data_IF_173415506295
#
_entry.id   IF_173415506295
#
_cell.length_a   1.000
_cell.length_b   1.000
_cell.length_c   1.000
_cell.angle_alpha   90.00
_cell.angle_beta   90.00
_cell.angle_gamma   90.00
#
_symmetry.space_group_name_H-M   'P 1'
#
loop_
_entity.id
_entity.type
_entity.pdbx_description
1 polymer ?
#
# COMPACT_ATOMS: atom_id res chain seq x y z
N UNK A 1 11.34 15.01 -3.84
CA UNK A 1 10.66 14.25 -4.95
C UNK A 1 9.09 14.49 -3.96
N UNK A 2 8.18 14.61 -4.95
CA UNK A 2 6.88 14.78 -4.19
C UNK A 2 5.98 14.02 -5.44
N UNK A 3 5.34 13.42 -4.29
CA UNK A 3 3.66 12.15 -4.84
C UNK A 3 2.55 13.00 -4.76
N UNK A 4 2.11 12.73 -6.25
CA UNK A 4 0.97 13.77 -6.89
C UNK A 4 -0.14 13.00 -6.84
N UNK A 5 -1.29 13.36 -6.04
CA UNK A 5 -2.65 12.70 -5.96
C UNK A 5 -3.66 13.80 -6.09
N UNK A 6 -4.73 13.40 -6.92
CA UNK A 6 -5.96 14.75 -7.06
C UNK A 6 -5.14 15.94 -7.64
N UNK A 7 -4.34 15.99 -8.32
CA UNK A 7 -3.60 17.37 -9.15
C UNK A 7 -3.05 18.32 -8.10
N UNK A 8 -2.90 18.02 -6.19
CA UNK A 8 -2.11 18.50 -5.41
C UNK A 8 -0.39 17.44 -4.99
N UNK A 9 0.19 18.32 -4.50
CA UNK A 9 1.31 17.37 -4.13
C UNK A 9 0.92 16.97 -2.62
N UNK A 10 0.90 15.55 -2.71
CA UNK A 10 0.37 14.93 -0.99
C UNK A 10 1.72 14.30 -0.10
N UNK A 11 2.72 14.64 -0.23
CA UNK A 11 3.80 13.83 -0.34
C UNK A 11 5.35 14.64 -0.80
N UNK A 12 6.06 15.27 -0.29
CA UNK A 12 7.32 15.78 -0.26
C UNK A 12 8.60 15.66 0.16
N UNK A 13 9.93 14.86 -0.09
CA UNK A 13 10.79 14.60 0.70
C UNK A 13 11.93 13.51 -0.11
N UNK A 14 12.77 13.68 0.75
CA UNK A 14 14.15 13.09 0.18
C UNK A 14 13.17 11.29 -0.09
N UNK A 15 13.39 10.43 -1.75
CA UNK A 15 13.14 9.63 -1.44
C UNK A 15 12.99 8.41 -0.48
N UNK A 16 14.18 8.16 0.20
CA UNK A 16 15.04 7.18 1.39
C UNK A 16 14.06 7.76 2.45
N UNK A 17 14.06 8.84 2.70
CA UNK A 17 12.98 9.09 3.84
C UNK A 17 11.49 8.82 3.52
N UNK A 18 11.00 8.73 2.61
CA UNK A 18 9.54 8.41 2.17
C UNK A 18 9.28 6.79 2.19
N UNK A 19 10.55 6.39 1.78
CA UNK A 19 10.31 4.88 1.43
C UNK A 19 10.42 4.34 3.07
N UNK A 20 11.18 5.16 4.17
CA UNK A 20 11.33 4.49 5.19
C UNK A 20 10.13 4.64 6.51
N UNK A 21 8.92 5.88 5.50
CA UNK A 21 7.85 6.57 6.45
C UNK A 21 7.04 5.53 5.96
N UNK A 22 6.87 4.47 4.91
CA UNK A 22 6.31 3.57 5.02
C UNK A 22 6.59 2.14 5.58
N UNK A 23 7.84 1.76 5.87
CA UNK A 23 8.44 0.60 6.28
C UNK A 23 7.53 0.15 7.57
N UNK A 24 7.30 -0.82 7.69
CA UNK A 24 6.50 -1.10 8.64
C UNK A 24 4.87 -1.37 8.94
N UNK A 25 4.26 -0.47 7.28
CA UNK A 25 3.37 -0.21 7.61
C UNK A 25 2.18 -1.02 6.24
N UNK A 26 2.94 -1.22 5.08
CA UNK A 26 2.80 -2.42 4.29
C UNK A 26 3.51 -3.30 3.95
N UNK A 27 2.80 -4.32 3.98
CA UNK A 27 3.23 -5.76 3.80
C UNK A 27 2.28 -6.28 2.34
N UNK A 28 3.08 -7.13 2.20
CA UNK A 28 2.67 -8.10 0.85
C UNK A 28 2.45 -9.61 1.46
N UNK A 29 1.35 -10.33 0.84
CA UNK A 29 1.57 -11.68 0.40
C UNK A 29 1.29 -12.10 -1.22
N UNK A 30 1.67 -13.34 -1.39
CA UNK A 30 1.09 -13.90 -2.58
C UNK A 30 -0.07 -14.90 -2.18
N UNK A 31 -0.75 -14.56 -3.23
CA UNK A 31 -2.26 -15.60 -3.09
C UNK A 31 -2.73 -15.71 -4.75
N UNK A 32 -3.81 -16.78 -4.63
CA UNK A 32 -4.74 -17.16 -5.55
C UNK A 32 -4.90 -16.00 -6.23
N UNK A 33 -5.60 -16.46 -7.72
CA UNK A 33 -6.02 -14.97 -8.42
C UNK A 33 -7.49 -15.42 -7.64
N UNK A 34 -8.05 -16.13 -7.73
CA UNK A 34 -9.20 -16.57 -6.91
C UNK A 34 -9.75 -15.94 -5.62
N UNK A 35 -8.44 -15.58 -4.68
CA UNK A 35 -8.52 -15.33 -3.63
C UNK A 35 -8.71 -13.51 -3.64
N UNK A 36 -8.40 -12.98 -4.91
CA UNK A 36 -7.94 -11.97 -4.84
C UNK A 36 -9.21 -10.67 -4.27
N UNK A 37 -10.36 -11.18 -4.38
CA UNK A 37 -11.47 -10.52 -4.52
C UNK A 37 -11.90 -10.67 -3.35
N UNK A 38 -11.66 -11.77 -2.13
CA UNK A 38 -12.04 -11.74 -0.60
C UNK A 38 -11.06 -11.32 -0.26
N UNK A 39 -9.84 -11.33 -0.11
CA UNK A 39 -8.72 -10.46 0.16
C UNK A 39 -8.88 -8.62 -0.30
N UNK A 40 -9.69 -7.80 -1.18
CA UNK A 40 -10.22 -6.99 -1.42
C UNK A 40 -11.50 -6.60 -0.28
N UNK A 41 -11.95 -7.35 0.13
CA UNK A 41 -13.15 -6.93 1.63
C UNK A 41 -12.80 -7.05 2.65
N UNK A 42 -11.44 -8.00 2.65
CA UNK A 42 -10.84 -8.00 4.39
C UNK A 42 -9.36 -6.86 4.15
N UNK A 43 -9.09 -6.68 3.59
CA UNK A 43 -7.53 -5.58 3.45
C UNK A 43 -7.68 -4.76 2.64
N UNK A 44 -7.04 -3.64 3.29
CA UNK A 44 -6.75 -2.69 2.10
C UNK A 44 -5.58 -2.58 1.35
N UNK A 45 -6.12 -2.97 0.17
CA UNK A 45 -5.25 -3.81 -0.88
C UNK A 45 -5.04 -2.36 -1.89
N UNK A 46 -3.45 -1.98 -1.53
CA UNK A 46 -3.32 -0.87 -2.11
C UNK A 46 -2.43 -0.93 -3.73
N UNK A 47 -2.05 -2.27 -3.63
CA UNK A 47 -1.24 -2.73 -4.94
C UNK A 47 -1.45 -4.11 -5.25
N UNK A 48 -1.76 -4.36 -6.47
CA UNK A 48 -1.45 -5.77 -6.82
C UNK A 48 -0.92 -6.45 -8.26
N UNK A 49 -0.07 -7.45 -8.18
CA UNK A 49 0.38 -7.87 -10.16
C UNK A 49 0.16 -9.08 -9.91
N UNK A 50 -0.12 -9.52 -10.77
CA UNK A 50 0.42 -10.62 -11.61
C UNK A 50 1.78 -11.26 -11.27
N UNK A 51 2.18 -12.61 -10.84
CA UNK A 51 3.35 -13.35 -10.99
C UNK A 51 3.32 -14.49 -11.02
N UNK A 52 4.01 -14.91 -12.09
CA UNK A 52 4.12 -16.55 -11.87
C UNK A 52 2.38 -17.42 -11.80
N UNK A 53 1.62 -16.87 -12.85
CA UNK A 53 0.69 -17.39 -12.50
C UNK A 53 -0.57 -17.39 -10.89
N UNK A 54 0.04 -16.42 -10.03
CA UNK A 54 -0.19 -15.90 -9.03
C UNK A 54 -0.26 -14.53 -8.72
N UNK A 55 -1.59 -13.88 -7.77
CA UNK A 55 -1.53 -12.42 -7.74
C UNK A 55 -0.26 -12.47 -6.36
N UNK A 56 0.80 -11.29 -6.15
CA UNK A 56 1.33 -10.61 -5.26
C UNK A 56 0.51 -9.13 -5.43
N UNK A 57 -0.36 -9.59 -3.54
CA UNK A 57 -1.30 -7.76 -3.23
C UNK A 57 -0.33 -7.49 -1.99
N UNK A 58 -0.20 -5.98 -2.38
CA UNK A 58 0.25 -5.07 -1.13
C UNK A 58 -0.90 -4.68 -0.38
N UNK A 59 -0.71 -4.62 1.07
CA UNK A 59 -1.73 -3.85 1.93
C UNK A 59 -0.94 -3.20 2.86
N UNK A 60 -2.27 -1.91 3.10
CA UNK A 60 -1.67 -1.06 4.06
C UNK A 60 -2.43 -1.44 5.60
N UNK A 61 -1.65 -1.43 6.52
CA UNK A 61 -1.85 -1.92 7.49
C UNK A 61 -1.16 -1.81 8.93
N UNK A 62 -1.65 -0.96 9.59
CA UNK A 62 -0.73 -0.15 11.02
C UNK A 62 0.11 -1.53 11.88
N UNK A 63 -0.47 -2.97 11.66
CA UNK A 63 0.02 -3.79 12.26
C UNK A 63 0.12 -5.13 11.14
N UNK A 64 1.25 -5.96 11.36
CA UNK A 64 1.41 -7.08 10.40
C UNK A 64 0.23 -8.38 10.75
N UNK A 65 -0.39 -8.14 9.69
CA UNK A 65 -1.38 -9.17 9.42
C UNK A 65 -1.24 -10.51 9.00
N UNK A 66 -1.81 -11.86 9.71
CA UNK A 66 -1.30 -13.29 9.45
C UNK A 66 -0.90 -13.62 8.04
N UNK A 67 0.32 -14.23 8.52
CA UNK A 67 0.85 -14.58 6.82
C UNK A 67 0.69 -13.47 5.88
N UNK A 68 1.07 -12.16 5.95
CA UNK A 68 1.70 -11.49 5.48
C UNK A 68 3.09 -11.29 5.70
N UNK A 69 3.93 -10.74 4.79
CA UNK A 69 5.45 -10.61 5.09
C UNK A 69 5.87 -8.92 4.71
N UNK A 70 6.99 -8.39 5.67
CA UNK A 70 6.97 -7.00 5.26
C UNK A 70 7.36 -6.79 3.44
N UNK A 71 6.91 -6.06 3.48
CA UNK A 71 7.96 -5.30 2.10
C UNK A 71 8.96 -4.71 2.60
N UNK A 72 10.19 -4.72 1.35
CA UNK A 72 12.07 -4.00 1.72
C UNK A 72 11.74 -3.03 1.47
N UNK A 73 10.34 -1.89 0.61
CA UNK A 73 10.46 -0.71 0.34
C UNK A 73 10.77 -0.61 -0.26
N UNK A 74 9.90 0.29 -1.39
CA UNK A 74 10.06 0.66 -2.58
C UNK A 74 9.11 1.65 -3.47
N UNK A 75 9.59 2.75 -4.19
CA UNK A 75 9.03 3.91 -4.32
C UNK A 75 7.46 3.63 -4.69
N UNK A 76 7.13 2.60 -5.69
CA UNK A 76 5.60 2.35 -5.85
C UNK A 76 5.13 2.25 -4.50
N UNK A 77 5.21 1.38 -3.25
CA UNK A 77 4.77 0.93 -2.04
C UNK A 77 4.71 2.86 -1.57
N UNK A 78 5.62 3.47 -1.74
CA UNK A 78 5.44 4.80 -0.70
C UNK A 78 4.00 5.99 -1.61
N UNK A 79 3.54 5.51 -3.28
CA UNK A 79 3.32 6.00 -4.01
C UNK A 79 1.64 5.76 -4.11
N UNK A 80 1.40 4.40 -3.62
CA UNK A 80 0.21 3.62 -3.65
C UNK A 80 -0.07 3.98 -2.01
N UNK A 81 0.54 3.86 -0.87
CA UNK A 81 0.04 3.92 0.53
C UNK A 81 -0.53 5.42 0.20
N UNK A 82 -0.16 6.22 -0.26
CA UNK A 82 -0.32 7.88 0.03
C UNK A 82 -1.27 8.19 -0.64
N UNK A 83 -1.55 7.34 -2.18
CA UNK A 83 -2.84 7.13 -2.78
C UNK A 83 -4.14 6.49 -2.19
N UNK A 84 -3.46 5.69 -1.11
CA UNK A 84 -4.51 4.99 -0.51
C UNK A 84 -4.85 5.65 0.96
N UNK A 85 -4.09 6.79 1.46
CA UNK A 85 -4.28 8.12 2.09
C UNK A 85 -5.12 8.85 1.58
N UNK A 86 -4.84 9.17 0.72
CA UNK A 86 -5.74 10.36 -0.10
C UNK A 86 -7.46 9.70 -0.20
N UNK A 87 -7.48 8.48 -1.13
CA UNK A 87 -9.07 7.90 -1.10
C UNK A 87 -10.05 7.82 -0.26
N UNK A 88 -9.15 7.85 1.48
CA UNK A 88 -9.52 7.46 2.82
C UNK A 88 -10.39 9.22 2.80
N UNK A 89 -11.62 9.02 2.64
CA UNK A 89 -12.23 10.34 2.92
C UNK A 89 -11.44 10.80 4.15
N UNK A 90 -10.74 12.18 4.70
CA UNK A 90 -10.31 12.25 5.96
C UNK A 90 -12.04 12.43 6.67
N UNK A 91 -11.54 11.33 7.95
CA UNK A 91 -12.87 11.81 9.11
C UNK A 91 -12.32 12.88 9.76
N UNK A 92 -13.19 14.02 9.55
CA UNK A 92 -13.05 14.94 10.15
C UNK A 92 -13.49 14.85 11.33
N UNK A 93 -12.75 14.57 12.34
CA UNK A 93 -13.27 13.95 13.86
C UNK A 93 -13.67 15.33 13.97
N UNK A 94 -14.72 15.48 14.39
CA UNK A 94 -15.61 17.09 14.38
C UNK A 94 -15.32 17.17 16.70
#
# INVERSE_FOLDING_TARGET
MAVLANGRVQLEGAPRDLIESTRGRVWQRTIDHDQLDNYKLNHEIISHRFFAGRVIIHVLSDERPDGFDPVQGGLEDVYFATLASVRRPAVETA
#
